data_IF_148966512134
#
_entry.id   IF_148966512134
#
_cell.length_a   1.000
_cell.length_b   1.000
_cell.length_c   1.000
_cell.angle_alpha   90.00
_cell.angle_beta   90.00
_cell.angle_gamma   90.00
#
_symmetry.space_group_name_H-M   'P 1'
#
loop_
_entity.id
_entity.type
_entity.pdbx_description
1 polymer ?
#
# COMPACT_ATOMS: atom_id res chain seq x y z
N UNK A 1 -13.43 25.32 33.77
CA UNK A 1 -13.31 23.78 35.00
C UNK A 1 -14.11 22.70 33.81
N UNK A 2 -13.64 21.44 33.95
CA UNK A 2 -14.25 20.78 33.16
C UNK A 2 -15.73 20.18 33.96
N UNK A 3 -16.33 19.80 33.14
CA UNK A 3 -17.52 19.61 33.39
C UNK A 3 -17.77 17.96 34.39
N UNK A 4 -18.68 17.95 35.19
CA UNK A 4 -18.85 17.09 35.57
C UNK A 4 -19.39 15.88 34.78
N UNK A 5 -18.86 14.58 34.60
CA UNK A 5 -18.82 13.41 33.55
C UNK A 5 -18.45 11.97 34.74
N UNK A 6 -19.07 10.96 33.94
CA UNK A 6 -19.27 9.80 34.66
C UNK A 6 -17.12 9.30 34.33
N UNK A 7 -16.70 9.14 35.95
CA UNK A 7 -15.54 8.51 35.77
C UNK A 7 -14.69 7.27 36.66
N UNK A 8 -13.86 6.37 36.38
CA UNK A 8 -13.49 5.15 37.19
C UNK A 8 -12.08 5.54 37.81
N UNK A 9 -12.10 4.61 38.99
CA UNK A 9 -10.94 4.46 39.24
C UNK A 9 -10.03 3.25 38.89
N UNK A 10 -8.90 2.92 38.28
CA UNK A 10 -8.02 1.93 37.73
C UNK A 10 -7.77 1.53 39.45
N UNK A 11 -6.93 -0.01 38.86
CA UNK A 11 -6.92 -1.04 39.85
C UNK A 11 -5.66 -0.65 40.85
N UNK A 12 -4.84 0.10 40.22
CA UNK A 12 -3.60 1.15 40.90
C UNK A 12 -3.69 2.65 41.09
N UNK A 13 -5.36 3.05 41.41
CA UNK A 13 -5.44 4.39 41.41
C UNK A 13 -5.37 5.31 40.78
N UNK A 14 -5.37 5.11 39.53
CA UNK A 14 -5.29 6.18 38.36
C UNK A 14 -6.72 6.67 38.17
N UNK A 15 -6.74 7.79 37.51
CA UNK A 15 -8.29 8.36 37.89
C UNK A 15 -8.54 7.96 35.71
N UNK A 16 -10.04 7.75 35.45
CA UNK A 16 -10.68 7.54 34.21
C UNK A 16 -11.76 8.37 34.28
N UNK A 17 -11.65 9.74 33.33
CA UNK A 17 -12.35 10.25 32.83
C UNK A 17 -13.14 10.23 31.29
N UNK A 18 -14.18 10.52 31.51
CA UNK A 18 -14.99 10.01 30.03
C UNK A 18 -15.65 10.99 29.68
N UNK A 19 -15.51 11.93 28.13
CA UNK A 19 -16.25 12.70 27.56
C UNK A 19 -16.49 12.57 26.28
N UNK A 20 -17.38 12.77 25.79
CA UNK A 20 -18.00 13.38 24.51
C UNK A 20 -17.00 14.65 23.63
N UNK A 21 -16.11 14.28 22.36
CA UNK A 21 -16.01 14.32 21.17
C UNK A 21 -16.50 14.92 19.94
N UNK A 22 -17.03 15.86 19.20
CA UNK A 22 -17.26 15.87 18.09
C UNK A 22 -16.65 15.68 17.08
N UNK A 23 -15.00 15.47 16.99
CA UNK A 23 -14.17 15.12 15.99
C UNK A 23 -12.99 14.73 16.40
N UNK A 24 -12.86 13.38 15.79
CA UNK A 24 -11.38 12.41 16.56
C UNK A 24 -10.52 13.16 16.99
N UNK A 25 -10.34 12.69 18.30
CA UNK A 25 -8.84 12.89 18.38
C UNK A 25 -7.81 11.68 18.24
N UNK A 26 -6.54 11.90 18.19
CA UNK A 26 -5.61 10.81 18.52
C UNK A 26 -5.38 10.26 19.41
N UNK A 27 -4.79 8.91 20.27
CA UNK A 27 -4.26 8.40 21.21
C UNK A 27 -3.16 9.32 21.84
N UNK A 28 -3.16 9.36 22.89
CA UNK A 28 -1.95 10.34 23.09
C UNK A 28 -1.31 9.38 24.45
N UNK A 29 0.06 9.05 24.36
CA UNK A 29 0.54 8.88 26.02
C UNK A 29 1.47 9.82 26.46
N UNK A 30 1.35 10.14 27.72
CA UNK A 30 2.33 11.09 28.29
C UNK A 30 2.23 12.86 27.91
N UNK A 31 0.78 12.98 27.63
CA UNK A 31 0.19 14.64 27.49
C UNK A 31 1.20 15.47 28.01
N UNK A 32 0.64 14.76 29.32
CA UNK A 32 1.42 15.65 30.84
C UNK A 32 1.69 14.27 31.39
N UNK A 33 2.41 14.95 32.42
CA UNK A 33 3.39 13.76 33.41
C UNK A 33 1.96 12.75 34.12
N UNK A 34 2.47 11.51 33.86
CA UNK A 34 0.97 10.92 34.31
C UNK A 34 -0.46 10.74 33.67
N UNK A 35 -0.54 11.61 32.58
CA UNK A 35 -1.83 11.70 31.94
C UNK A 35 -1.83 11.05 30.31
N UNK A 36 -2.61 10.06 30.17
CA UNK A 36 -2.50 9.74 28.72
C UNK A 36 -4.26 9.86 28.26
N UNK A 37 -4.38 10.02 26.76
CA UNK A 37 -5.55 10.16 26.82
C UNK A 37 -5.97 8.95 25.09
N UNK A 38 -6.76 8.31 25.23
CA UNK A 38 -7.27 7.09 24.53
C UNK A 38 -8.91 7.48 24.12
N UNK A 39 -9.11 7.59 22.67
CA UNK A 39 -9.72 8.24 21.96
C UNK A 39 -10.04 6.90 20.78
N UNK A 40 -10.70 7.37 19.50
CA UNK A 40 -10.85 6.47 18.47
C UNK A 40 -10.18 5.52 18.35
N UNK A 41 -9.97 3.89 18.37
CA UNK A 41 -9.15 2.91 18.08
C UNK A 41 -8.40 2.99 19.57
N UNK A 42 -8.00 3.10 20.41
CA UNK A 42 -7.92 3.45 22.08
C UNK A 42 -8.41 2.61 22.72
N UNK A 43 -8.28 1.86 23.20
CA UNK A 43 -8.58 0.52 24.80
C UNK A 43 -8.45 1.75 26.05
N UNK A 44 -9.53 1.22 26.86
CA UNK A 44 -9.50 1.95 28.65
C UNK A 44 -10.24 0.54 28.91
N UNK A 45 -9.68 -0.30 29.96
CA UNK A 45 -10.36 -0.35 30.76
C UNK A 45 -11.69 -0.42 31.53
N UNK A 46 -12.45 -1.11 31.80
CA UNK A 46 -14.01 -0.13 32.47
C UNK A 46 -14.19 -1.69 33.71
N UNK A 47 -14.65 -0.57 34.67
CA UNK A 47 -15.32 -1.70 35.46
C UNK A 47 -16.45 -2.80 34.74
N UNK A 48 -16.49 -3.52 34.96
CA UNK A 48 -16.00 -4.56 36.32
C UNK A 48 -14.43 -5.00 36.01
N UNK A 49 -13.53 -4.79 35.35
CA UNK A 49 -12.57 -5.32 34.61
C UNK A 49 -11.42 -5.28 35.73
N UNK A 50 -10.47 -6.47 35.84
CA UNK A 50 -9.63 -6.67 37.01
C UNK A 50 -8.05 -6.54 36.54
N UNK A 51 -7.45 -6.09 36.83
CA UNK A 51 -5.79 -6.23 36.96
C UNK A 51 -5.01 -6.01 37.68
N UNK A 52 -3.94 -7.23 37.52
CA UNK A 52 -3.20 -7.94 38.59
C UNK A 52 -3.90 -8.03 40.16
N UNK A 53 -4.97 -8.77 40.02
CA UNK A 53 -6.04 -9.11 41.29
C UNK A 53 -6.83 -7.83 41.59
N UNK A 54 -6.73 -6.70 41.22
CA UNK A 54 -7.07 -5.20 41.80
C UNK A 54 -8.43 -5.03 40.70
N UNK A 55 -9.79 -4.65 41.12
CA UNK A 55 -10.66 -4.24 40.70
C UNK A 55 -10.92 -2.88 40.31
N UNK A 56 -11.20 -2.38 38.92
CA UNK A 56 -11.80 -1.29 38.17
C UNK A 56 -12.68 -0.56 39.23
N UNK A 57 -12.94 0.09 39.77
CA UNK A 57 -14.55 0.92 40.26
C UNK A 57 -14.80 2.39 39.15
N UNK A 58 -16.31 2.33 39.60
CA UNK A 58 -17.24 3.62 39.08
C UNK A 58 -16.93 4.21 40.19
N UNK A 59 -16.45 5.59 40.41
CA UNK A 59 -16.37 6.44 41.25
C UNK A 59 -17.55 7.28 40.86
N UNK A 60 -18.35 7.69 39.46
CA UNK A 60 -19.13 8.35 38.93
C UNK A 60 -19.76 7.25 37.85
N UNK A 61 -20.74 6.29 37.75
CA UNK A 61 -21.25 5.52 36.73
C UNK A 61 -22.01 6.16 35.88
N UNK A 62 -21.95 5.61 34.70
CA UNK A 62 -22.42 6.47 33.42
C UNK A 62 -24.27 6.56 33.34
N UNK A 63 -24.80 5.30 34.33
CA UNK A 63 -26.21 5.41 34.43
C UNK A 63 -26.80 6.47 35.88
N UNK A 64 -25.56 6.73 36.69
CA UNK A 64 -26.02 7.56 37.64
C UNK A 64 -25.34 9.48 37.19
N UNK A 65 -24.46 9.07 36.35
CA UNK A 65 -23.50 10.33 36.45
C UNK A 65 -23.09 10.67 34.73
N UNK A 66 -24.15 10.80 33.40
CA UNK A 66 -23.83 10.60 32.02
C UNK A 66 -22.48 11.33 31.16
N UNK A 67 -21.86 10.40 30.16
CA UNK A 67 -20.88 10.96 30.12
C UNK A 67 -20.92 12.32 29.33
N UNK A 68 -19.95 13.20 29.53
CA UNK A 68 -20.33 14.76 29.46
C UNK A 68 -19.78 15.07 27.87
N UNK A 69 -20.57 16.05 27.21
CA UNK A 69 -19.57 16.62 26.12
C UNK A 69 -18.48 17.39 26.85
N UNK A 70 -17.46 16.70 25.46
CA UNK A 70 -16.06 18.18 25.93
C UNK A 70 -16.32 19.22 25.70
N UNK A 71 -16.14 20.40 27.04
CA UNK A 71 -15.93 21.85 26.77
C UNK A 71 -14.64 22.29 26.52
N UNK A 72 -15.00 23.34 25.92
CA UNK A 72 -13.70 24.63 25.84
C UNK A 72 -12.51 24.15 26.40
N UNK A 73 -12.45 23.85 28.01
CA UNK A 73 -11.75 23.46 29.11
C UNK A 73 -11.12 22.41 28.55
N UNK A 74 -11.86 21.44 28.54
CA UNK A 74 -11.51 19.88 27.82
C UNK A 74 -10.70 19.83 26.85
N UNK A 75 -11.40 20.62 25.74
CA UNK A 75 -10.57 20.63 24.24
C UNK A 75 -9.26 21.46 24.51
N UNK A 76 -9.17 22.76 24.82
CA UNK A 76 -7.76 23.10 25.47
C UNK A 76 -6.94 22.14 26.02
N UNK A 77 -7.55 21.25 27.13
CA UNK A 77 -6.32 20.36 27.38
C UNK A 77 -6.25 19.34 26.44
N UNK A 78 -6.89 18.97 26.02
CA UNK A 78 -6.72 17.90 24.92
C UNK A 78 -5.74 18.39 23.76
N UNK A 79 -5.59 19.58 23.31
CA UNK A 79 -4.64 20.70 22.36
C UNK A 79 -3.88 21.61 23.37
N UNK A 80 -2.86 21.25 24.20
CA UNK A 80 -2.35 22.55 24.71
C UNK A 80 -1.66 23.36 23.26
N UNK A 81 -1.82 24.68 23.23
CA UNK A 81 -1.80 25.32 21.88
C UNK A 81 -0.66 25.21 21.22
N UNK A 82 -0.80 24.79 19.95
CA UNK A 82 0.55 24.83 18.80
C UNK A 82 1.48 25.78 19.29
N UNK A 83 3.12 25.30 20.45
CA UNK A 83 3.99 25.64 19.83
C UNK A 83 4.50 25.45 18.69
N UNK A 84 5.01 26.13 17.76
CA UNK A 84 5.82 25.90 16.66
C UNK A 84 7.14 25.34 16.57
N UNK A 85 7.27 23.68 17.11
CA UNK A 85 8.74 23.18 17.40
C UNK A 85 9.06 22.18 16.14
N UNK A 86 9.76 22.61 15.39
CA UNK A 86 10.26 21.39 14.44
C UNK A 86 10.02 20.08 14.48
N UNK A 87 9.85 19.24 13.58
CA UNK A 87 8.96 17.91 13.33
C UNK A 87 9.86 16.82 13.90
N UNK A 88 10.47 17.12 14.78
CA UNK A 88 10.87 15.84 15.76
C UNK A 88 10.25 14.31 15.03
N UNK A 89 10.84 13.48 14.18
CA UNK A 89 10.59 12.07 14.48
C UNK A 89 8.87 11.53 14.65
N UNK A 90 7.90 11.98 13.78
CA UNK A 90 7.24 10.34 13.41
C UNK A 90 7.95 9.18 13.05
N UNK A 91 6.89 8.68 13.94
CA UNK A 91 7.26 6.65 13.28
C UNK A 91 6.62 6.87 12.20
N UNK A 92 7.11 6.32 11.34
CA UNK A 92 7.53 6.61 9.95
C UNK A 92 6.31 4.89 9.98
N UNK A 93 5.15 5.45 8.98
CA UNK A 93 4.73 4.53 8.59
C UNK A 93 5.26 3.53 7.44
N UNK A 94 5.94 2.70 7.48
CA UNK A 94 6.83 2.12 6.74
C UNK A 94 6.07 1.37 5.66
N UNK A 95 4.71 1.06 5.19
CA UNK A 95 4.54 0.69 4.13
C UNK A 95 3.83 1.49 3.26
N UNK A 96 3.60 1.06 2.27
CA UNK A 96 3.34 1.78 1.01
C UNK A 96 2.28 2.40 1.35
N UNK A 97 1.96 3.59 0.93
CA UNK A 97 -0.15 4.45 1.05
C UNK A 97 -0.50 3.46 -0.21
N UNK A 98 -2.12 3.19 0.10
CA UNK A 98 -2.58 2.56 -0.67
C UNK A 98 -3.88 3.35 -0.43
N UNK A 99 -4.32 3.93 -1.53
CA UNK A 99 -5.69 4.59 -1.14
C UNK A 99 -6.95 3.84 -0.75
N UNK A 100 -7.87 4.12 -0.05
CA UNK A 100 -8.84 3.04 -0.10
C UNK A 100 -9.67 3.01 -1.82
N UNK A 101 -10.79 2.30 -2.07
CA UNK A 101 -11.60 1.87 -3.01
C UNK A 101 -12.18 2.97 -3.49
N UNK A 102 -13.00 3.60 -2.35
CA UNK A 102 -13.65 4.65 -1.97
C UNK A 102 -13.69 5.28 -0.46
N UNK A 103 -13.84 6.75 -1.47
CA UNK A 103 -13.33 7.64 -0.04
C UNK A 103 -14.40 8.59 0.17
N UNK A 104 -15.46 8.97 1.19
CA UNK A 104 -16.85 9.72 1.15
C UNK A 104 -15.98 10.86 1.54
N UNK A 105 -16.94 11.82 1.85
CA UNK A 105 -17.19 13.06 2.74
C UNK A 105 -16.50 13.13 4.24
N UNK A 106 -15.40 14.29 4.34
CA UNK A 106 -14.75 14.60 5.64
C UNK A 106 -13.62 13.54 5.17
N UNK A 107 -13.06 12.35 4.44
CA UNK A 107 -12.03 11.96 4.83
C UNK A 107 -10.80 12.15 3.49
N UNK A 108 -11.95 12.61 1.94
CA UNK A 108 -11.33 12.79 0.85
C UNK A 108 -10.01 13.50 0.70
N UNK A 109 -9.68 15.19 1.20
CA UNK A 109 -8.91 15.99 1.40
C UNK A 109 -7.81 15.44 2.32
N UNK A 110 -7.80 14.17 3.25
CA UNK A 110 -7.03 13.45 4.32
C UNK A 110 -6.07 13.03 3.30
N UNK A 111 -6.95 11.73 2.14
CA UNK A 111 -6.57 10.91 1.30
C UNK A 111 -5.58 11.90 0.51
N UNK A 112 -6.42 12.34 0.27
CA UNK A 112 -5.35 13.21 -1.25
C UNK A 112 -4.18 13.85 -0.83
N UNK A 113 -4.08 14.38 0.57
CA UNK A 113 -2.88 14.78 0.87
C UNK A 113 -1.83 13.26 0.66
N UNK A 114 -2.26 12.18 1.76
CA UNK A 114 -1.75 11.04 2.10
C UNK A 114 -0.85 10.64 0.56
N UNK A 115 -1.98 10.68 -0.39
CA UNK A 115 -1.57 10.51 -1.85
C UNK A 115 -0.44 11.20 -2.17
N UNK A 116 -0.25 12.31 -2.22
CA UNK A 116 0.84 13.56 -2.13
C UNK A 116 2.03 13.15 -1.58
N UNK A 117 1.96 12.61 -0.54
CA UNK A 117 3.44 12.54 0.74
C UNK A 117 3.69 11.33 -0.22
N UNK A 118 3.25 10.28 -0.67
CA UNK A 118 3.60 8.72 -0.79
C UNK A 118 4.36 9.09 -2.08
N UNK A 119 3.48 9.43 -3.76
CA UNK A 119 3.85 10.12 -4.55
C UNK A 119 5.13 11.26 -4.78
N UNK A 120 5.28 11.65 -3.57
CA UNK A 120 6.55 13.15 -3.49
C UNK A 120 7.68 11.82 -2.89
N UNK A 121 7.76 11.06 -2.04
CA UNK A 121 8.33 10.15 -1.38
C UNK A 121 8.99 8.95 -2.34
N UNK A 122 8.25 9.05 -3.52
CA UNK A 122 8.56 8.07 -4.77
C UNK A 122 9.70 8.95 -5.66
N UNK A 123 9.79 10.22 -5.47
CA UNK A 123 10.34 10.91 -6.26
C UNK A 123 9.83 11.46 -7.61
N UNK A 124 8.45 11.40 -7.57
CA UNK A 124 7.68 11.53 -8.94
C UNK A 124 7.76 13.12 -8.89
N UNK A 125 8.03 14.02 -10.39
CA UNK A 125 7.55 15.15 -10.28
C UNK A 125 6.05 15.99 -10.19
N UNK A 126 6.41 17.10 -8.86
CA UNK A 126 4.85 17.77 -9.42
C UNK A 126 3.68 17.76 -10.25
N UNK A 127 4.33 18.17 -11.52
CA UNK A 127 3.28 18.11 -12.51
C UNK A 127 2.39 16.34 -12.32
N UNK A 128 3.34 15.38 -12.17
CA UNK A 128 2.89 14.18 -12.37
C UNK A 128 2.26 13.67 -11.13
N UNK A 129 2.32 14.54 -9.99
CA UNK A 129 1.67 14.26 -8.46
C UNK A 129 0.33 14.46 -8.90
N UNK A 130 -0.01 16.21 -9.56
CA UNK A 130 -1.08 16.76 -9.84
C UNK A 130 -1.76 15.95 -10.68
N UNK A 131 -1.57 15.12 -11.76
CA UNK A 131 -2.18 14.14 -12.91
C UNK A 131 -2.76 13.07 -11.99
N UNK A 132 -1.73 12.28 -11.01
CA UNK A 132 -2.32 11.72 -10.49
C UNK A 132 -3.40 11.17 -9.42
N UNK A 133 -3.46 12.94 -8.80
CA UNK A 133 -4.48 12.94 -7.96
C UNK A 133 -5.48 13.53 -8.07
N UNK A 134 -5.92 14.38 -9.38
CA UNK A 134 -6.73 14.60 -9.97
C UNK A 134 -7.73 13.52 -10.74
N UNK A 135 -7.09 12.14 -11.43
CA UNK A 135 -7.05 11.28 -11.77
C UNK A 135 -8.15 9.63 -10.59
N UNK A 136 -7.88 9.95 -9.49
CA UNK A 136 -7.60 9.21 -8.14
C UNK A 136 -8.60 10.20 -7.97
N UNK A 137 -8.78 11.38 -7.42
CA UNK A 137 -10.02 12.33 -7.09
C UNK A 137 -11.25 11.91 -7.96
N UNK A 138 -11.26 11.55 -9.10
CA UNK A 138 -12.35 11.45 -9.99
C UNK A 138 -12.91 10.05 -9.74
N UNK A 139 -12.25 8.94 -9.53
CA UNK A 139 -12.58 7.61 -9.21
C UNK A 139 -12.99 7.04 -8.21
N UNK A 140 -12.27 7.95 -7.32
CA UNK A 140 -12.69 7.02 -5.86
C UNK A 140 -13.13 7.77 -4.62
N UNK A 141 -13.33 9.29 -5.10
CA UNK A 141 -13.78 10.13 -3.94
C UNK A 141 -15.37 10.62 -4.71
N UNK A 142 -16.41 10.06 -3.57
CA UNK A 142 -17.26 10.36 -3.87
C UNK A 142 -18.21 11.64 -2.86
N UNK A 143 -18.50 12.66 -3.42
CA UNK A 143 -18.13 13.04 -4.39
C UNK A 143 -16.81 13.40 -4.66
N UNK A 144 -16.11 13.46 -5.73
CA UNK A 144 -14.93 14.32 -6.06
C UNK A 144 -14.93 15.42 -5.61
N UNK A 145 -13.58 16.07 -5.36
CA UNK A 145 -13.26 17.19 -4.59
C UNK A 145 -13.23 17.84 -6.32
N UNK A 146 -13.79 19.49 -5.70
CA UNK A 146 -13.76 20.41 -6.86
C UNK A 146 -12.06 20.88 -7.09
N UNK A 147 -11.73 21.57 -8.58
CA UNK A 147 -10.35 22.02 -8.99
C UNK A 147 -9.71 22.84 -7.77
N UNK A 148 -11.09 23.53 -7.12
CA UNK A 148 -10.76 25.12 -6.80
C UNK A 148 -10.22 24.33 -4.89
N UNK A 149 -10.41 23.37 -4.69
CA UNK A 149 -10.40 22.28 -3.19
C UNK A 149 -8.70 21.63 -3.48
N UNK A 150 -9.24 21.21 -4.50
CA UNK A 150 -7.59 20.68 -5.03
C UNK A 150 -6.27 21.36 -4.80
N UNK A 151 -6.36 22.63 -5.30
CA UNK A 151 -5.58 23.74 -5.29
C UNK A 151 -5.61 24.46 -3.97
N UNK A 152 -6.30 25.08 -3.45
CA UNK A 152 -6.38 25.49 -2.21
C UNK A 152 -6.21 24.71 -0.73
N UNK A 153 -6.47 23.05 -0.63
CA UNK A 153 -6.54 22.07 0.32
C UNK A 153 -5.21 21.12 0.19
N UNK A 154 -5.16 20.68 -1.12
CA UNK A 154 -4.06 19.09 -1.29
C UNK A 154 -3.34 19.76 -1.80
N UNK A 155 -2.87 20.48 -2.91
CA UNK A 155 -1.60 21.15 -3.70
C UNK A 155 -1.08 21.68 -2.52
N UNK A 156 -1.50 22.54 -1.88
CA UNK A 156 -0.30 22.97 -1.04
C UNK A 156 0.32 22.55 0.01
N UNK A 157 -0.09 21.40 0.08
CA UNK A 157 1.23 19.62 1.03
C UNK A 157 2.01 19.59 -0.41
N UNK A 158 1.86 19.89 -1.49
CA UNK A 158 3.05 19.57 -2.17
C UNK A 158 4.70 20.21 -1.64
N UNK A 159 5.94 19.53 -1.73
CA UNK A 159 7.18 20.12 -1.06
C UNK A 159 7.04 19.68 0.48
N UNK A 160 5.88 19.62 1.18
CA UNK A 160 5.87 18.90 3.03
C UNK A 160 6.97 17.87 3.20
N UNK A 161 7.01 16.92 2.26
CA UNK A 161 7.78 15.85 2.27
C UNK A 161 9.13 15.92 1.41
N UNK A 162 10.10 15.47 1.84
CA UNK A 162 11.74 15.19 1.24
C UNK A 162 11.63 14.39 0.05
N UNK A 163 11.43 15.22 -0.97
CA UNK A 163 11.59 13.78 -2.38
C UNK A 163 12.44 13.07 -1.73
N UNK A 164 11.62 12.14 -2.07
CA UNK A 164 12.50 10.33 -1.96
C UNK A 164 13.73 10.25 -3.08
N UNK A 165 14.76 9.95 -2.58
CA UNK A 165 15.85 9.30 -3.53
C UNK A 165 15.57 7.78 -3.10
N UNK A 166 14.10 8.02 -3.82
CA UNK A 166 13.72 6.37 -4.06
C UNK A 166 14.67 5.92 -5.06
N UNK A 167 15.38 4.78 -5.23
CA UNK A 167 15.99 3.83 -6.32
C UNK A 167 15.03 3.87 -6.95
N UNK A 168 14.29 4.36 -7.97
CA UNK A 168 13.53 4.05 -8.96
C UNK A 168 14.20 3.47 -9.58
N UNK A 169 13.47 2.37 -10.05
CA UNK A 169 14.50 0.99 -10.51
C UNK A 169 14.32 0.90 -11.93
N UNK A 170 13.51 2.34 -12.31
CA UNK A 170 14.19 2.88 -14.09
C UNK A 170 15.95 3.15 -13.80
N UNK A 171 16.57 3.17 -13.21
CA UNK A 171 17.94 3.72 -12.89
C UNK A 171 18.77 2.42 -13.72
N UNK A 172 18.30 1.27 -13.29
CA UNK A 172 19.25 -0.14 -13.31
C UNK A 172 18.43 -0.55 -14.84
N UNK A 173 16.95 -0.01 -15.50
CA UNK A 173 16.48 -0.59 -16.37
C UNK A 173 17.17 0.29 -17.91
N UNK A 174 17.40 1.43 -17.04
CA UNK A 174 17.61 2.44 -18.55
C UNK A 174 19.36 2.45 -19.85
N UNK A 175 19.92 1.23 -18.80
CA UNK A 175 21.27 1.13 -19.56
C UNK A 175 20.89 -0.43 -20.36
N UNK A 176 19.96 -1.18 -19.76
CA UNK A 176 19.43 -2.69 -20.45
C UNK A 176 18.66 -2.41 -21.00
N UNK A 177 17.29 -2.06 -20.74
CA UNK A 177 15.99 -1.55 -21.47
C UNK A 177 16.18 -1.23 -23.54
N UNK A 178 16.77 -0.89 -23.69
CA UNK A 178 16.92 -0.71 -25.13
C UNK A 178 17.63 -1.81 -25.70
N UNK A 179 18.29 -2.29 -25.28
CA UNK A 179 19.36 -2.99 -26.11
C UNK A 179 18.28 -4.77 -26.06
N UNK A 180 17.67 -4.56 -24.62
CA UNK A 180 16.60 -5.64 -24.81
C UNK A 180 15.38 -5.64 -25.49
N UNK A 181 14.91 -4.45 -26.01
CA UNK A 181 13.85 -4.22 -26.40
C UNK A 181 14.20 -4.09 -28.24
N UNK A 182 15.32 -3.84 -28.43
CA UNK A 182 16.37 -3.83 -29.78
C UNK A 182 15.94 -5.63 -29.77
N UNK A 183 16.64 -6.72 -29.37
CA UNK A 183 16.55 -7.92 -29.66
C UNK A 183 15.18 -8.33 -29.65
N UNK A 184 14.06 -7.93 -28.69
CA UNK A 184 12.54 -8.34 -28.41
C UNK A 184 12.04 -8.20 -29.45
N UNK A 185 12.30 -6.68 -30.31
CA UNK A 185 11.82 -6.35 -31.75
C UNK A 185 12.44 -7.20 -32.81
N UNK A 186 13.85 -7.49 -32.39
CA UNK A 186 14.52 -8.62 -33.83
C UNK A 186 13.62 -9.71 -34.07
N UNK A 187 13.39 -10.41 -32.48
CA UNK A 187 12.44 -12.03 -32.79
C UNK A 187 11.03 -11.64 -33.27
N UNK A 188 10.50 -10.07 -33.00
CA UNK A 188 9.28 -10.16 -33.32
C UNK A 188 8.82 -10.10 -34.36
N UNK A 189 9.67 -9.32 -35.65
CA UNK A 189 10.15 -9.12 -36.80
C UNK A 189 8.73 -8.01 -37.26
N UNK A 190 8.66 -6.47 -36.42
CA UNK A 190 7.33 -6.06 -36.19
C UNK A 190 7.00 -5.34 -37.85
N UNK A 191 7.87 -4.92 -38.65
CA UNK A 191 8.11 -5.13 -40.17
C UNK A 191 7.03 -5.45 -41.20
N UNK A 192 6.86 -6.63 -40.31
CA UNK A 192 6.25 -7.85 -41.67
C UNK A 192 4.87 -8.59 -40.85
N UNK A 193 5.38 -8.34 -39.51
CA UNK A 193 4.00 -9.39 -38.56
C UNK A 193 2.99 -8.18 -38.24
N UNK A 194 3.24 -7.41 -38.21
CA UNK A 194 2.00 -6.12 -37.56
C UNK A 194 1.60 -4.89 -38.65
N UNK A 195 0.58 -4.72 -38.82
CA UNK A 195 0.14 -3.64 -39.50
C UNK A 195 0.75 -2.11 -38.99
N UNK A 196 0.81 -1.25 -40.30
CA UNK A 196 1.45 -0.29 -39.66
C UNK A 196 0.67 0.77 -39.61
N UNK A 197 -0.44 0.58 -38.44
CA UNK A 197 -1.82 1.50 -38.45
C UNK A 197 -2.01 1.22 -36.63
N UNK A 198 -3.06 2.00 -36.36
CA UNK A 198 -3.29 2.04 -35.08
C UNK A 198 -3.61 1.14 -34.66
N UNK A 199 -4.01 -0.19 -34.84
CA UNK A 199 -4.29 -1.38 -34.51
C UNK A 199 -3.63 -2.40 -34.41
N UNK A 200 -2.30 -2.04 -35.77
CA UNK A 200 -1.63 -3.08 -35.35
C UNK A 200 -0.36 -2.57 -34.34
N UNK A 201 -0.32 -1.27 -34.48
CA UNK A 201 0.45 -0.30 -33.34
C UNK A 201 0.38 -1.01 -31.88
N UNK A 202 -1.23 -0.68 -31.31
CA UNK A 202 -1.35 -1.62 -29.99
C UNK A 202 -1.29 -2.77 -29.90
N UNK A 203 -1.47 -3.77 -30.94
CA UNK A 203 -1.11 -5.12 -30.42
C UNK A 203 0.31 -5.48 -30.70
N UNK A 204 1.56 -4.79 -31.60
CA UNK A 204 2.77 -4.66 -31.17
C UNK A 204 3.41 -4.21 -29.82
N UNK A 205 2.65 -2.95 -29.10
CA UNK A 205 3.04 -2.72 -28.12
C UNK A 205 2.48 -3.15 -26.99
N UNK A 206 1.05 -4.12 -26.86
CA UNK A 206 0.85 -5.11 -26.26
C UNK A 206 1.58 -6.55 -25.94
N UNK A 207 2.12 -6.79 -27.11
CA UNK A 207 2.94 -8.03 -26.82
C UNK A 207 4.35 -7.80 -26.61
N UNK A 208 4.93 -6.67 -26.61
CA UNK A 208 6.35 -5.75 -26.63
C UNK A 208 6.04 -5.66 -24.36
N UNK A 209 5.32 -5.18 -24.30
CA UNK A 209 4.96 -4.87 -22.97
C UNK A 209 4.19 -5.84 -21.92
N UNK A 210 4.30 -7.22 -22.34
CA UNK A 210 3.40 -8.28 -21.42
C UNK A 210 3.83 -8.22 -20.28
N UNK A 211 5.29 -8.87 -20.22
CA UNK A 211 5.86 -8.85 -19.00
C UNK A 211 6.40 -7.75 -18.05
N UNK A 212 5.83 -6.31 -18.93
CA UNK A 212 6.67 -4.63 -17.87
C UNK A 212 5.13 -4.28 -17.43
N UNK A 213 4.07 -3.92 -18.56
CA UNK A 213 2.31 -3.65 -17.95
C UNK A 213 1.32 -4.10 -18.59
N UNK A 214 0.59 -4.08 -18.05
CA UNK A 214 -1.14 -5.44 -18.23
C UNK A 214 -2.23 -4.46 -17.91
N UNK A 215 -3.34 -3.68 -18.76
CA UNK A 215 -4.56 -3.92 -18.90
C UNK A 215 -5.08 -4.57 -18.13
N UNK A 216 -5.66 -3.93 -16.98
CA UNK A 216 -6.86 -4.63 -15.73
C UNK A 216 -8.29 -4.13 -15.97
N UNK A 217 -9.42 -4.95 -16.98
CA UNK A 217 -10.73 -4.47 -16.94
C UNK A 217 -11.29 -4.03 -15.82
N UNK A 218 -11.28 -4.63 -14.45
CA UNK A 218 -12.27 -4.43 -13.41
C UNK A 218 -11.96 -3.07 -13.12
N UNK A 219 -10.46 -2.79 -13.01
CA UNK A 219 -9.85 -1.53 -12.33
C UNK A 219 -10.13 0.03 -13.50
N UNK A 220 -9.84 -0.54 -14.74
CA UNK A 220 -9.48 0.16 -15.85
C UNK A 220 -8.87 0.75 -16.06
N UNK A 221 -7.59 0.05 -15.83
CA UNK A 221 -6.28 1.38 -15.28
C UNK A 221 -4.77 -0.48 -16.03
N UNK A 222 -4.15 0.35 -15.84
CA UNK A 222 -2.81 -0.28 -16.22
C UNK A 222 -2.31 -0.53 -15.26
N UNK A 223 -1.71 -1.61 -14.81
CA UNK A 223 -0.87 -2.06 -14.51
C UNK A 223 0.78 -2.27 -14.45
N UNK A 224 1.83 -2.14 -13.92
CA UNK A 224 3.22 -2.32 -13.97
C UNK A 224 4.07 -3.05 -12.62
N UNK A 225 4.63 -3.83 -13.72
CA UNK A 225 5.74 -4.81 -12.83
C UNK A 225 6.89 -4.18 -12.31
N UNK A 226 7.14 -3.41 -11.22
CA UNK A 226 8.01 -2.94 -10.52
C UNK A 226 9.46 -3.09 -10.49
N UNK A 227 9.58 -4.89 -10.71
CA UNK A 227 10.56 -5.48 -11.15
C UNK A 227 10.53 -6.41 -9.35
N UNK A 228 9.18 -6.28 -8.98
CA UNK A 228 9.19 -7.20 -7.69
C UNK A 228 7.78 -7.87 -7.48
N UNK A 229 7.20 -6.82 -8.15
CA UNK A 229 5.28 -7.08 -7.92
C UNK A 229 4.76 -6.38 -8.96
N UNK A 230 3.11 -6.76 -9.50
CA UNK A 230 2.53 -5.55 -10.14
C UNK A 230 1.96 -4.84 -9.16
N UNK A 231 1.97 -3.74 -9.95
CA UNK A 231 1.58 -2.43 -8.55
C UNK A 231 0.07 -1.46 -10.00
N UNK A 232 -0.65 -0.56 -9.36
CA UNK A 232 -1.47 -0.05 -10.31
C UNK A 232 -0.32 1.03 -10.96
N UNK A 233 -0.40 1.17 -11.80
CA UNK A 233 0.24 2.26 -12.90
C UNK A 233 -0.79 3.68 -12.52
N UNK A 234 -0.79 4.56 -11.62
CA UNK A 234 -1.35 5.80 -11.62
C UNK A 234 -1.34 7.04 -12.48
N UNK A 235 -2.44 6.99 -13.25
CA UNK A 235 -2.24 8.05 -14.20
C UNK A 235 -1.55 7.61 -15.60
N UNK A 236 -1.56 5.88 -15.50
CA UNK A 236 -0.62 5.83 -16.71
C UNK A 236 0.71 5.91 -17.32
N UNK A 237 1.76 6.60 -16.05
CA UNK A 237 2.14 7.32 -16.15
C UNK A 237 3.66 5.98 -16.89
N UNK A 238 3.92 5.14 -16.03
CA UNK A 238 4.62 4.25 -16.07
C UNK A 238 4.72 3.54 -17.54
N UNK A 239 3.23 3.52 -17.76
CA UNK A 239 3.08 2.74 -19.16
C UNK A 239 3.57 3.49 -20.38
N UNK A 240 3.05 5.04 -20.04
CA UNK A 240 3.39 6.04 -21.02
C UNK A 240 5.10 6.20 -21.31
N UNK A 241 5.69 5.94 -19.93
CA UNK A 241 7.10 6.12 -19.98
C UNK A 241 7.84 5.49 -21.07
N UNK A 242 7.31 3.85 -20.60
CA UNK A 242 7.93 2.70 -21.13
C UNK A 242 7.61 2.72 -23.05
N UNK A 243 6.44 3.19 -23.30
CA UNK A 243 6.06 3.79 -24.33
C UNK A 243 6.49 4.51 -25.33
N UNK A 244 7.28 5.44 -24.43
CA UNK A 244 8.30 6.60 -24.77
C UNK A 244 9.69 5.37 -25.63
N UNK A 245 10.36 4.86 -24.16
CA UNK A 245 11.06 3.87 -24.65
C UNK A 245 11.09 2.92 -25.65
N UNK A 246 9.75 2.07 -25.85
CA UNK A 246 9.51 1.27 -27.24
C UNK A 246 9.46 2.33 -28.64
N UNK A 247 9.25 3.18 -28.44
CA UNK A 247 8.95 4.56 -29.77
C UNK A 247 10.39 4.62 -29.85
N UNK A 248 11.82 5.03 -29.45
CA UNK A 248 13.27 4.85 -29.46
C UNK A 248 13.75 3.72 -29.70
N UNK A 249 13.57 2.50 -29.30
CA UNK A 249 13.81 1.45 -29.50
C UNK A 249 13.42 1.24 -30.93
N UNK A 250 12.19 1.65 -31.52
CA UNK A 250 11.40 0.82 -32.83
C UNK A 250 12.19 1.80 -33.62
N UNK A 251 12.49 2.92 -33.71
CA UNK A 251 13.33 3.63 -34.44
C UNK A 251 14.62 3.56 -34.88
N UNK A 252 14.97 3.36 -33.48
CA UNK A 252 16.49 2.41 -33.69
C UNK A 252 17.02 1.17 -34.63
N UNK A 253 15.61 0.66 -34.29
CA UNK A 253 15.54 -0.91 -34.91
C UNK A 253 15.18 -0.75 -36.81
N UNK A 254 14.40 0.07 -36.74
CA UNK A 254 13.84 0.52 -38.15
C UNK A 254 15.28 0.60 -39.11
N UNK A 255 15.90 2.13 -38.44
CA UNK A 255 17.30 2.42 -38.98
C UNK A 255 18.29 1.14 -39.24
N UNK A 256 18.58 0.30 -38.71
CA UNK A 256 19.37 -0.44 -38.55
C UNK A 256 18.72 -2.16 -39.43
N UNK A 257 17.69 -2.13 -39.55
CA UNK A 257 17.03 -3.21 -40.61
C UNK A 257 17.05 -3.26 -41.77
N UNK A 258 17.80 -4.15 -42.48
CA UNK A 258 17.63 -4.49 -43.98
C UNK A 258 16.64 -4.60 -44.29
N UNK A 259 15.95 -3.71 -45.63
CA UNK A 259 15.04 -3.91 -46.28
C UNK A 259 15.75 -4.31 -47.68
N UNK A 260 14.83 -5.20 -48.83
CA UNK A 260 15.39 -5.59 -49.71
C UNK A 260 15.04 -4.31 -51.03
N UNK A 261 13.74 -3.48 -50.10
CA UNK A 261 13.49 -2.18 -50.69
C UNK A 261 14.27 -1.01 -50.20
N UNK A 262 14.11 0.28 -50.35
CA UNK A 262 14.85 1.06 -49.89
C UNK A 262 13.80 1.77 -49.73
N UNK A 263 12.94 2.04 -50.44
CA UNK A 263 11.67 2.52 -50.00
C UNK A 263 10.81 2.19 -49.27
N UNK A 264 10.54 0.63 -48.86
CA UNK A 264 9.75 0.34 -47.97
C UNK A 264 10.57 1.04 -46.80
N UNK A 265 11.75 0.27 -46.82
CA UNK A 265 12.83 0.90 -45.41
C UNK A 265 12.48 2.59 -45.32
N UNK A 266 12.23 3.21 -46.06
CA UNK A 266 12.58 4.69 -45.45
C UNK A 266 10.55 5.06 -45.46
N UNK A 267 9.94 3.97 -45.92
CA UNK A 267 8.21 4.16 -45.09
C UNK A 267 7.99 3.52 -43.52
N UNK A 268 9.10 2.39 -43.55
CA UNK A 268 9.19 2.00 -42.40
C UNK A 268 9.35 2.61 -41.15
N UNK A 269 10.74 3.61 -41.59
CA UNK A 269 11.76 4.33 -40.74
C UNK A 269 10.69 5.79 -40.36
N UNK A 270 9.82 6.37 -41.41
CA UNK A 270 8.44 7.07 -40.81
C UNK A 270 7.47 6.57 -40.17
N UNK A 271 7.08 5.19 -40.60
CA UNK A 271 5.94 4.71 -39.50
C UNK A 271 6.88 4.83 -38.08
N UNK A 272 7.79 3.96 -37.71
CA UNK A 272 8.60 4.38 -36.40
C UNK A 272 8.77 5.78 -35.67
N UNK A 273 9.10 6.55 -36.64
CA UNK A 273 9.07 8.41 -35.49
C UNK A 273 8.18 8.74 -35.81
N UNK A 274 6.80 8.37 -36.22
CA UNK A 274 5.26 8.74 -35.74
C UNK A 274 5.34 8.26 -34.01
N UNK A 275 5.66 7.37 -33.57
CA UNK A 275 5.95 7.00 -32.36
C UNK A 275 6.56 8.00 -31.37
N UNK A 276 7.30 8.68 -32.03
CA UNK A 276 7.59 9.96 -30.92
C UNK A 276 6.66 11.10 -30.66
N UNK A 277 5.40 11.07 -31.18
CA UNK A 277 4.43 11.97 -30.97
C UNK A 277 3.42 11.77 -29.77
N UNK A 278 2.83 12.33 -29.23
CA UNK A 278 1.97 11.98 -27.99
C UNK A 278 0.80 11.53 -28.56
N UNK A 279 0.14 12.18 -29.35
CA UNK A 279 -1.27 12.13 -29.72
C UNK A 279 -1.17 10.54 -30.33
N UNK A 280 0.00 9.96 -31.18
CA UNK A 280 0.39 8.78 -31.67
C UNK A 280 0.45 7.58 -30.16
N UNK A 281 1.05 7.39 -29.32
CA UNK A 281 1.28 7.04 -27.97
C UNK A 281 0.08 7.03 -27.45
N UNK A 282 -0.80 8.03 -27.03
CA UNK A 282 -2.05 8.02 -26.23
C UNK A 282 -3.00 7.18 -27.59
N UNK A 283 -2.90 7.02 -28.52
CA UNK A 283 -3.66 6.18 -29.39
C UNK A 283 -3.53 4.40 -29.58
N UNK A 284 -1.96 4.19 -29.39
CA UNK A 284 -1.55 3.37 -29.14
C UNK A 284 -1.53 2.54 -27.63
N UNK A 285 -1.46 3.21 -26.81
CA UNK A 285 -2.14 2.71 -25.53
C UNK A 285 -3.79 2.42 -25.44
N UNK A 286 -4.28 3.30 -25.99
CA UNK A 286 -5.95 2.62 -26.30
C UNK A 286 -5.96 1.39 -26.79
N UNK A 287 -5.24 1.55 -27.91
CA UNK A 287 -5.93 0.56 -28.55
C UNK A 287 -5.33 -0.77 -27.84
N UNK A 288 -4.06 -0.83 -27.47
CA UNK A 288 -3.19 -1.94 -26.51
C UNK A 288 -3.89 -2.51 -25.46
N UNK A 289 -4.56 -1.55 -24.73
CA UNK A 289 -5.75 -1.85 -23.62
C UNK A 289 -6.80 -2.58 -24.03
N UNK A 290 -6.86 -2.69 -25.31
CA UNK A 290 -7.90 -4.06 -25.48
C UNK A 290 -7.46 -5.18 -26.24
N UNK A 291 -6.11 -5.53 -26.55
CA UNK A 291 -5.44 -6.45 -26.21
C UNK A 291 -4.84 -7.08 -25.23
N UNK A 292 -5.72 -8.36 -24.78
CA UNK A 292 -5.36 -9.41 -24.10
C UNK A 292 -5.38 -9.01 -22.93
N UNK A 293 -6.69 -7.71 -22.39
CA UNK A 293 -6.52 -7.57 -21.37
C UNK A 293 -6.56 -8.54 -20.05
N UNK A 294 -5.72 -8.45 -18.90
CA UNK A 294 -5.79 -8.65 -17.56
C UNK A 294 -6.89 -8.63 -16.68
N UNK A 295 -8.16 -10.18 -16.67
CA UNK A 295 -9.04 -9.63 -15.22
C UNK A 295 -8.11 -9.84 -14.29
N UNK A 296 -8.66 -8.97 -13.40
CA UNK A 296 -8.33 -8.82 -11.47
C UNK A 296 -7.79 -9.91 -10.54
N UNK A 297 -8.67 -11.29 -11.43
CA UNK A 297 -8.98 -12.48 -10.62
C UNK A 297 -7.85 -13.32 -10.75
N UNK A 298 -6.75 -12.73 -11.62
CA UNK A 298 -5.34 -13.60 -12.37
C UNK A 298 -4.39 -13.25 -11.10
N UNK A 299 -4.66 -12.15 -10.32
CA UNK A 299 -3.46 -11.43 -9.71
C UNK A 299 -3.53 -12.03 -8.26
N UNK A 300 -2.75 -12.21 -7.85
CA UNK A 300 -2.76 -12.88 -6.30
C UNK A 300 -3.27 -14.46 -6.32
N UNK A 301 -3.49 -15.22 -7.33
CA UNK A 301 -3.80 -16.61 -7.38
C UNK A 301 -3.45 -17.76 -7.27
N UNK A 302 -1.71 -17.32 -6.91
CA UNK A 302 -1.01 -18.64 -6.12
C UNK A 302 -1.07 -18.86 -4.65
N UNK A 303 -1.77 -19.06 -4.12
CA UNK A 303 -2.13 -19.27 -2.76
C UNK A 303 -0.33 -19.56 -2.07
N UNK A 304 0.01 -20.43 -2.66
CA UNK A 304 1.26 -20.94 -1.97
C UNK A 304 2.62 -20.06 -2.30
N UNK A 305 3.02 -19.24 -3.29
CA UNK A 305 3.70 -18.01 -3.22
C UNK A 305 3.47 -16.93 -2.27
N UNK A 306 4.90 -16.89 -1.11
CA UNK A 306 5.37 -15.76 -0.59
C UNK A 306 6.05 -14.81 -1.12
N UNK A 307 5.95 -13.33 -1.86
CA UNK A 307 6.52 -12.49 -2.27
C UNK A 307 7.22 -11.51 -1.18
N UNK A 308 8.48 -12.06 -0.83
CA UNK A 308 9.60 -11.16 0.01
C UNK A 308 10.49 -10.19 -0.92
N UNK A 309 11.14 -8.88 0.05
CA UNK A 309 11.41 -7.46 -0.61
C UNK A 309 12.76 -8.33 -1.11
N UNK A 310 13.38 -9.44 -1.49
CA UNK A 310 14.49 -10.10 -1.99
C UNK A 310 14.44 -10.98 -3.11
N UNK A 311 13.30 -11.34 -3.44
CA UNK A 311 12.74 -12.58 -4.04
C UNK A 311 11.26 -13.10 -3.65
N UNK A 312 10.88 -14.68 -4.51
CA UNK A 312 9.61 -14.94 -4.06
C UNK A 312 9.67 -16.68 -3.70
N UNK A 313 9.52 -16.99 -2.64
CA UNK A 313 9.19 -18.06 -1.87
C UNK A 313 7.89 -19.15 -1.93
N UNK A 314 8.31 -20.16 -2.37
CA UNK A 314 7.48 -21.33 -2.60
C UNK A 314 7.01 -22.22 -1.61
N UNK A 315 6.08 -21.47 -0.90
CA UNK A 315 5.57 -22.31 0.31
C UNK A 315 5.26 -23.88 0.85
N UNK A 316 5.43 -24.38 -0.86
CA UNK A 316 5.16 -25.85 -1.17
C UNK A 316 6.61 -26.49 -1.31
N UNK A 317 7.50 -25.80 -1.90
CA UNK A 317 8.78 -26.50 -1.71
C UNK A 317 10.08 -26.06 -1.61
N UNK A 318 9.67 -25.01 -0.39
CA UNK A 318 10.86 -24.40 0.29
C UNK A 318 11.67 -23.86 -0.92
N UNK A 319 11.08 -23.75 -1.86
CA UNK A 319 12.01 -22.75 -3.39
C UNK A 319 12.45 -21.32 -3.11
N UNK A 320 13.20 -20.93 -2.42
CA UNK A 320 13.41 -18.98 -3.06
C UNK A 320 13.90 -19.02 -4.06
N UNK A 321 13.59 -17.84 -4.86
CA UNK A 321 13.97 -17.45 -6.43
C UNK A 321 13.59 -16.38 -6.85
N UNK A 322 14.19 -15.64 -7.55
CA UNK A 322 13.84 -13.78 -8.23
C UNK A 322 12.27 -13.67 -8.68
N UNK A 323 12.49 -12.90 -8.41
CA UNK A 323 10.75 -12.07 -8.77
C UNK A 323 10.86 -12.60 -10.08
N UNK A 324 9.51 -12.91 -10.90
CA UNK A 324 8.42 -12.97 -11.78
C UNK A 324 7.48 -12.59 -12.24
N UNK A 325 7.29 -11.64 -13.47
CA UNK A 325 6.15 -11.08 -13.59
C UNK A 325 4.85 -12.41 -13.90
N UNK A 326 5.19 -13.50 -14.42
CA UNK A 326 4.51 -14.49 -14.57
C UNK A 326 3.58 -14.83 -13.23
N UNK A 327 4.48 -14.55 -12.24
CA UNK A 327 3.81 -14.81 -11.13
C UNK A 327 1.89 -14.10 -10.54
N UNK A 328 2.10 -12.78 -11.11
CA UNK A 328 1.06 -11.87 -11.03
C UNK A 328 0.77 -11.85 -9.71
N UNK A 329 1.55 -11.92 -8.92
CA UNK A 329 1.76 -11.10 -7.32
C UNK A 329 1.37 -9.11 -7.87
N UNK A 330 0.52 -9.08 -6.20
CA UNK A 330 0.47 -7.50 -6.01
C UNK A 330 1.11 -7.55 -4.60
N UNK A 331 1.35 -8.16 -3.92
CA UNK A 331 1.53 -8.44 -2.71
C UNK A 331 2.94 -8.50 -2.40
N UNK A 332 3.27 -7.52 -1.24
CA UNK A 332 4.72 -7.99 -0.83
C UNK A 332 5.05 -8.11 0.66
N UNK A 333 5.60 -8.77 1.07
CA UNK A 333 5.88 -9.86 2.47
C UNK A 333 6.53 -8.12 2.88
N UNK A 334 6.42 -7.68 4.49
CA UNK A 334 7.20 -7.09 5.52
C UNK A 334 8.95 -6.43 5.57
N UNK A 335 9.16 -8.28 5.35
CA UNK A 335 10.82 -8.94 5.56
C UNK A 335 11.39 -9.23 4.17
N UNK A 336 12.37 -9.34 4.11
CA UNK A 336 13.60 -9.89 3.10
C UNK A 336 13.25 -11.39 3.90
N UNK A 337 13.41 -12.12 3.12
CA UNK A 337 13.85 -13.60 3.29
C UNK A 337 15.06 -14.02 3.71
N UNK A 338 15.43 -14.61 4.75
CA UNK A 338 16.95 -15.56 5.10
C UNK A 338 16.50 -16.44 5.32
N UNK A 339 17.15 -17.82 4.90
CA UNK A 339 17.09 -18.73 5.53
C UNK A 339 17.82 -19.35 6.67
N UNK A 340 19.08 -18.39 6.85
CA UNK A 340 19.75 -18.65 8.07
C UNK A 340 19.45 -18.01 9.30
N UNK A 341 18.56 -16.70 9.07
CA UNK A 341 17.87 -15.66 10.06
C UNK A 341 17.43 -16.67 11.25
N UNK A 342 18.14 -16.40 12.70
CA UNK A 342 17.36 -16.84 14.04
C UNK A 342 17.47 -15.49 15.02
N UNK A 343 16.18 -15.86 15.55
CA UNK A 343 15.68 -14.98 16.31
C UNK A 343 15.63 -15.48 18.38
N UNK A 344 16.34 -15.33 18.71
CA UNK A 344 16.20 -15.88 20.02
C UNK A 344 15.41 -15.19 20.91
N UNK A 345 15.06 -13.46 20.80
CA UNK A 345 13.93 -13.33 21.44
C UNK A 345 12.54 -13.86 20.88
N UNK A 346 12.84 -14.05 19.97
CA UNK A 346 11.27 -14.52 19.26
C UNK A 346 10.68 -15.57 20.14
N UNK A 347 11.72 -16.75 19.85
CA UNK A 347 11.91 -18.14 20.38
C UNK A 347 11.39 -17.27 22.35
N UNK A 348 12.57 -16.89 22.97
CA UNK A 348 11.91 -16.62 24.31
C UNK A 348 10.83 -16.31 24.50
N UNK A 349 9.89 -15.17 23.32
CA UNK A 349 8.87 -14.99 23.88
C UNK A 349 7.85 -15.47 23.26
N UNK A 350 8.14 -16.19 22.38
CA UNK A 350 6.83 -17.35 22.44
C UNK A 350 6.69 -18.51 23.79
N UNK A 351 8.23 -18.43 24.15
CA UNK A 351 8.04 -19.78 25.63
C UNK A 351 7.13 -18.57 26.55
N UNK A 352 7.74 -17.63 27.20
CA UNK A 352 6.81 -16.78 27.81
C UNK A 352 5.33 -16.71 27.54
N UNK A 353 4.38 -16.32 26.18
CA UNK A 353 3.65 -16.21 26.20
C UNK A 353 2.75 -17.44 25.90
N UNK A 354 3.08 -19.00 26.02
CA UNK A 354 2.83 -20.21 26.22
C UNK A 354 3.18 -20.55 27.55
N UNK A 355 3.86 -19.86 28.69
CA UNK A 355 4.07 -20.23 29.72
C UNK A 355 4.92 -21.94 29.87
N UNK A 356 5.62 -22.28 28.60
CA UNK A 356 6.50 -23.48 28.45
C UNK A 356 6.02 -24.32 28.16
N UNK A 357 4.40 -24.18 27.90
CA UNK A 357 3.72 -24.98 26.80
C UNK A 357 4.36 -25.33 25.46
N UNK A 358 4.79 -26.08 25.19
CA UNK A 358 5.39 -26.53 23.66
C UNK A 358 4.25 -26.76 22.71
N UNK A 359 3.51 -27.91 23.34
CA UNK A 359 2.50 -28.39 22.37
C UNK A 359 1.64 -26.95 21.88
N UNK A 360 1.00 -25.77 22.89
CA UNK A 360 0.48 -24.64 22.32
C UNK A 360 1.60 -23.91 21.31
N UNK A 361 3.35 -24.09 21.55
CA UNK A 361 4.11 -23.28 20.85
C UNK A 361 4.21 -23.58 19.46
N UNK A 362 4.06 -25.05 19.50
CA UNK A 362 4.35 -25.34 18.16
C UNK A 362 2.63 -25.31 17.12
N UNK A 363 1.45 -25.34 18.26
CA UNK A 363 -0.12 -24.89 17.13
C UNK A 363 0.03 -23.43 16.89
N UNK A 364 0.69 -22.39 17.77
CA UNK A 364 0.98 -20.93 17.33
C UNK A 364 1.79 -21.48 15.94
N UNK A 365 2.47 -21.84 16.16
CA UNK A 365 3.68 -22.05 14.90
C UNK A 365 2.66 -22.44 13.34
N UNK A 366 2.36 -23.66 13.44
CA UNK A 366 1.45 -23.78 12.33
C UNK A 366 0.43 -23.04 11.73
N UNK A 367 -0.27 -22.29 12.78
CA UNK A 367 -1.47 -21.20 12.71
C UNK A 367 -0.85 -20.10 11.67
N UNK A 368 0.20 -19.26 12.45
CA UNK A 368 1.10 -18.49 11.78
C UNK A 368 1.68 -18.83 10.00
N UNK A 369 2.22 -20.87 10.21
CA UNK A 369 2.58 -20.51 8.60
C UNK A 369 1.15 -21.11 7.93
N UNK A 370 0.25 -21.73 8.25
CA UNK A 370 -0.84 -21.43 7.56
C UNK A 370 -1.40 -19.86 7.04
N UNK A 371 -1.86 -19.03 8.48
CA UNK A 371 -1.76 -18.18 7.77
C UNK A 371 -0.59 -17.45 6.40
N UNK A 372 0.20 -17.42 6.16
CA UNK A 372 0.89 -17.36 4.95
C UNK A 372 0.77 -17.67 4.09
N UNK A 373 -0.03 -18.85 3.69
CA UNK A 373 -0.68 -19.16 2.13
C UNK A 373 -2.02 -18.49 2.36
N UNK A 374 -2.58 -18.27 0.90
CA UNK A 374 -3.79 -18.22 0.39
C UNK A 374 -4.37 -19.33 0.22
N UNK A 375 -4.27 -20.29 0.86
CA UNK A 375 -5.39 -21.18 1.00
C UNK A 375 -6.28 -21.46 2.09
N UNK A 376 -7.58 -21.28 2.00
CA UNK A 376 -8.43 -21.16 2.87
C UNK A 376 -9.88 -22.47 3.33
N UNK A 377 -8.85 -23.69 2.43
CA UNK A 377 -9.78 -24.76 2.88
C UNK A 377 -10.09 -25.56 4.23
N UNK A 378 -9.87 -24.93 5.03
CA UNK A 378 -9.54 -24.50 6.55
C UNK A 378 -11.64 -24.23 7.06
N UNK A 379 -11.23 -22.86 6.25
CA UNK A 379 -12.12 -22.09 6.92
C UNK A 379 -12.40 -21.96 8.60
N UNK A 380 -11.24 -21.49 8.84
CA UNK A 380 -11.46 -21.29 10.02
C UNK A 380 -10.74 -19.94 10.41
N UNK A 381 -10.88 -19.66 11.17
CA UNK A 381 -10.26 -18.10 12.01
C UNK A 381 -9.87 -19.00 13.50
N UNK A 382 -8.68 -17.96 13.93
CA UNK A 382 -8.44 -18.26 15.50
C UNK A 382 -8.35 -16.93 16.53
N UNK A 383 -9.23 -17.55 17.76
CA UNK A 383 -9.06 -16.32 18.64
C UNK A 383 -7.92 -16.46 19.71
N UNK A 384 -7.36 -15.53 19.80
CA UNK A 384 -6.48 -15.31 20.93
C UNK A 384 -7.03 -15.11 21.91
N UNK A 385 -7.43 -15.86 23.22
CA UNK A 385 -7.72 -16.13 24.50
C UNK A 385 -6.76 -15.89 25.50
N UNK A 386 -6.94 -15.34 26.00
CA UNK A 386 -5.99 -15.24 27.51
C UNK A 386 -7.29 -14.74 29.23
N UNK A 387 -6.85 -15.31 29.82
CA UNK A 387 -7.21 -14.79 31.45
C UNK A 387 -7.30 -13.28 31.88
N UNK A 388 -5.93 -12.90 31.10
CA UNK A 388 -5.29 -11.14 32.34
C UNK A 388 -4.99 -10.97 30.62
N UNK A 389 -4.90 -9.14 30.90
CA UNK A 389 -4.77 -8.75 30.62
C UNK A 389 -2.62 -8.47 30.03
N UNK A 390 -2.14 -7.87 28.93
CA UNK A 390 -0.92 -7.98 28.65
C UNK A 390 0.07 -9.01 28.88
N UNK A 391 -0.40 -10.07 28.22
CA UNK A 391 0.37 -11.66 28.04
C UNK A 391 0.54 -11.63 26.86
N UNK A 392 0.79 -10.40 25.94
CA UNK A 392 1.44 -10.87 24.60
C UNK A 392 0.38 -11.20 23.23
N UNK A 393 -0.74 -11.10 23.45
CA UNK A 393 -1.39 -10.89 22.39
C UNK A 393 -1.32 -9.70 21.27
N UNK A 394 -1.34 -8.87 21.96
CA UNK A 394 -0.78 -7.35 20.69
C UNK A 394 0.33 -7.56 19.77
N UNK A 395 1.47 -8.36 21.39
CA UNK A 395 2.83 -8.50 20.01
C UNK A 395 3.11 -9.29 19.43
N UNK A 396 2.30 -10.29 19.26
CA UNK A 396 2.41 -11.67 18.43
C UNK A 396 1.89 -10.94 17.34
N UNK A 397 0.39 -10.42 17.22
CA UNK A 397 -0.76 -10.16 16.36
C UNK A 397 0.22 -9.16 15.31
N UNK A 398 1.32 -7.99 16.13
CA UNK A 398 1.89 -6.64 15.43
C UNK A 398 3.09 -7.18 15.20
N UNK A 399 4.01 -8.27 15.47
CA UNK A 399 4.78 -8.86 15.01
C UNK A 399 4.61 -9.32 13.75
N UNK A 400 3.60 -10.39 13.62
CA UNK A 400 3.27 -10.99 12.54
C UNK A 400 2.82 -10.61 11.34
N UNK A 401 1.94 -9.26 11.71
CA UNK A 401 1.18 -7.83 10.84
C UNK A 401 2.32 -7.37 10.06
N UNK A 402 3.32 -7.33 11.02
CA UNK A 402 4.95 -6.38 10.36
C UNK A 402 6.00 -7.06 9.24
N UNK A 403 5.53 -8.66 9.64
CA UNK A 403 5.72 -10.11 8.50
C UNK A 403 5.48 -10.09 7.22
N UNK A 404 4.02 -9.86 7.55
CA UNK A 404 3.09 -10.09 6.49
C UNK A 404 3.00 -8.85 5.58
N UNK A 405 3.16 -7.98 5.69
CA UNK A 405 3.38 -6.48 5.22
C UNK A 405 1.91 -5.95 4.21
N UNK A 406 2.27 -6.24 3.16
CA UNK A 406 0.86 -6.50 2.07
C UNK A 406 -0.28 -7.20 2.25
N UNK A 407 0.26 -8.29 2.87
CA UNK A 407 -0.69 -9.95 3.12
C UNK A 407 -1.87 -9.81 4.09
N UNK A 408 -1.42 -8.82 4.77
CA UNK A 408 -1.93 -8.59 6.25
C UNK A 408 -2.73 -7.36 6.48
N UNK A 409 -4.07 -7.52 6.85
CA UNK A 409 -4.99 -5.69 7.15
C UNK A 409 -5.55 -5.94 8.48
N UNK A 410 -6.34 -5.15 9.08
CA UNK A 410 -6.90 -4.91 10.23
C UNK A 410 -8.15 -5.06 9.75
N UNK A 411 -9.37 -5.74 10.13
CA UNK A 411 -10.80 -5.71 9.68
C UNK A 411 -11.29 -5.45 10.48
N UNK A 412 -12.62 -3.84 10.47
CA UNK A 412 -13.78 -3.65 11.47
C UNK A 412 -14.09 -5.05 11.86
N UNK A 413 -14.47 -4.97 13.48
CA UNK A 413 -15.77 -6.11 14.28
C UNK A 413 -16.69 -6.27 13.07
N UNK A 414 -17.30 -5.22 12.50
CA UNK A 414 -18.25 -5.68 11.64
C UNK A 414 -18.37 -6.30 10.21
N UNK A 415 -17.33 -6.58 9.82
CA UNK A 415 -16.97 -7.00 8.79
C UNK A 415 -17.10 -8.73 8.97
N UNK A 416 -16.87 -8.95 10.42
CA UNK A 416 -16.85 -10.44 10.57
C UNK A 416 -18.31 -11.06 10.89
#
# INVERSE_FOLDING_TARGET
AFPETSTAQTAHGGIHYYFWVDSPYRNKTGLYPGVDIRCENGFVGVPPNMMDGLQYQWLKAPWDTPIAPANSAVLAFLDPAKEITSPAARGSYSGPYSMPESVGEGQRTTEMIKLVGSLQSKGLSDAAIRAAVHEENESRCNPPLSNEELESTVFPSLGRWQKGTAPYTADRMRGSNEAWLIERLKSMHPETQYGWHDAGNGNLFADLSRDVCRYVVERKKWYFFDGKRWVPDLGGLQTMDFCKEVASALLVYATRQTFTDEKRQMEYIKHAAKWQQLHYRETILKDAATVNPLPLSTFDSKDYLLNCPNGTLDMRTGQFREHRSEDYITQLAGVSYDPAATSPRWEQFMREITCGDEQLARFIQKALGYALTGDTRYECFFLLYGATTRNGKGTLCETFMRLMGDYGCSANPESL
#
